data_IF_785996353159
#
_entry.id   IF_785996353159
#
_cell.length_a   1.000
_cell.length_b   1.000
_cell.length_c   1.000
_cell.angle_alpha   90.00
_cell.angle_beta   90.00
_cell.angle_gamma   90.00
#
_symmetry.space_group_name_H-M   'P 1'
#
loop_
_entity.id
_entity.type
_entity.pdbx_description
1 polymer ?
#
# COMPACT_ATOMS: atom_id res chain seq x y z
N UNK A 1 -2.39 -30.90 -12.09
CA UNK A 1 -3.39 -31.12 -13.07
C UNK A 1 -2.58 -30.04 -14.44
N UNK A 2 -2.40 -30.24 -15.51
CA UNK A 2 -2.28 -29.44 -16.40
C UNK A 2 -3.70 -28.84 -16.96
N UNK A 3 -4.08 -27.51 -17.00
CA UNK A 3 -5.16 -27.31 -17.45
C UNK A 3 -5.12 -27.70 -18.91
N UNK A 4 -6.21 -28.40 -19.32
CA UNK A 4 -5.95 -28.84 -20.81
C UNK A 4 -7.09 -27.73 -21.34
N UNK A 5 -6.00 -26.59 -21.97
CA UNK A 5 -6.84 -25.83 -22.70
C UNK A 5 -7.37 -26.14 -24.19
N UNK A 6 -8.33 -26.19 -24.60
CA UNK A 6 -8.98 -26.42 -26.18
C UNK A 6 -8.73 -25.52 -26.62
N UNK A 7 -7.84 -25.44 -27.43
CA UNK A 7 -8.03 -23.42 -28.36
C UNK A 7 -8.67 -23.99 -29.37
N UNK A 8 -9.22 -22.90 -29.93
CA UNK A 8 -9.66 -23.03 -31.55
C UNK A 8 -9.22 -22.51 -31.85
N UNK A 9 -9.20 -23.05 -33.30
CA UNK A 9 -8.49 -22.93 -34.28
C UNK A 9 -9.37 -21.80 -35.51
N UNK A 10 -10.41 -21.56 -35.18
CA UNK A 10 -11.35 -21.19 -36.41
C UNK A 10 -11.01 -19.14 -36.50
N UNK A 11 -10.55 -19.28 -37.51
CA UNK A 11 -10.14 -17.58 -37.17
C UNK A 11 -11.35 -16.99 -38.41
N UNK A 12 -11.86 -16.18 -37.25
CA UNK A 12 -13.10 -15.60 -37.97
C UNK A 12 -12.86 -14.16 -38.62
N UNK A 13 -11.77 -13.45 -38.28
CA UNK A 13 -11.23 -12.18 -38.82
C UNK A 13 -9.94 -12.18 -38.97
N UNK A 14 -9.59 -12.57 -39.79
CA UNK A 14 -7.95 -12.80 -40.60
C UNK A 14 -7.22 -11.89 -40.48
N UNK A 15 -6.13 -11.35 -39.95
CA UNK A 15 -5.44 -10.35 -39.84
C UNK A 15 -4.12 -10.05 -40.78
N UNK A 16 -3.91 -9.60 -41.80
CA UNK A 16 -2.75 -9.08 -42.94
C UNK A 16 -1.64 -9.50 -42.15
N UNK A 17 -0.51 -9.67 -42.47
CA UNK A 17 0.74 -9.97 -42.72
C UNK A 17 1.42 -8.58 -42.05
N UNK A 18 1.08 -7.86 -42.67
CA UNK A 18 1.51 -6.23 -41.95
C UNK A 18 1.04 -5.53 -40.96
N UNK A 19 -0.23 -5.96 -40.49
CA UNK A 19 -1.23 -5.47 -40.02
C UNK A 19 -0.46 -5.47 -38.54
N UNK A 20 -0.86 -4.43 -37.11
CA UNK A 20 -0.55 -4.92 -35.76
C UNK A 20 -0.98 -5.56 -34.99
N UNK A 21 -0.89 -6.42 -33.96
CA UNK A 21 -1.72 -7.62 -33.43
C UNK A 21 -1.77 -6.67 -31.79
N UNK A 22 -3.04 -6.50 -31.36
CA UNK A 22 -3.41 -5.98 -29.83
C UNK A 22 -4.36 -6.66 -29.02
N UNK A 23 -4.45 -7.31 -27.95
CA UNK A 23 -5.12 -7.78 -27.03
C UNK A 23 -4.94 -7.10 -25.36
N UNK A 24 -5.60 -6.66 -25.11
CA UNK A 24 -5.70 -6.35 -23.48
C UNK A 24 -6.79 -6.92 -22.58
N UNK A 25 -6.55 -7.57 -21.51
CA UNK A 25 -7.82 -8.10 -20.77
C UNK A 25 -8.10 -6.90 -19.87
N UNK A 26 -9.70 -6.96 -19.46
CA UNK A 26 -10.40 -6.13 -18.50
C UNK A 26 -9.01 -5.48 -17.53
N UNK A 27 -8.72 -6.63 -16.65
CA UNK A 27 -7.84 -6.59 -15.51
C UNK A 27 -6.53 -5.98 -15.41
N UNK A 28 -6.05 -5.10 -16.72
CA UNK A 28 -4.76 -4.46 -17.37
C UNK A 28 -5.31 -3.56 -17.33
N UNK A 29 -4.55 -2.71 -16.58
CA UNK A 29 -4.04 -1.27 -16.48
C UNK A 29 -3.77 -0.58 -17.47
N UNK A 30 -4.55 0.35 -18.25
CA UNK A 30 -4.05 1.22 -19.62
C UNK A 30 -2.20 1.54 -19.72
N UNK A 31 -2.35 1.92 -18.54
CA UNK A 31 -0.49 2.84 -18.63
C UNK A 31 0.35 1.22 -18.43
N UNK A 32 0.08 0.09 -17.98
CA UNK A 32 0.71 -1.00 -18.03
C UNK A 32 0.97 -1.47 -19.85
N UNK A 33 -0.26 -1.58 -20.25
CA UNK A 33 -0.75 -2.01 -21.38
C UNK A 33 0.21 -0.97 -22.47
N UNK A 34 0.03 0.77 -22.24
CA UNK A 34 1.25 1.77 -23.08
C UNK A 34 2.65 1.14 -22.96
N UNK A 35 2.90 0.85 -21.95
CA UNK A 35 4.45 0.23 -21.12
C UNK A 35 4.98 -0.53 -22.24
N UNK A 36 3.93 -1.80 -22.36
CA UNK A 36 4.22 -2.93 -23.53
C UNK A 36 4.42 -2.23 -24.66
N UNK A 37 3.02 -1.96 -25.29
CA UNK A 37 3.37 -1.36 -26.55
C UNK A 37 4.90 -0.33 -27.25
N UNK A 38 5.01 0.48 -25.87
CA UNK A 38 6.64 0.86 -26.19
C UNK A 38 7.59 0.36 -25.91
N UNK A 39 7.19 -1.23 -25.55
CA UNK A 39 8.78 -1.77 -25.00
C UNK A 39 9.39 -1.51 -24.21
N UNK A 40 8.91 -0.74 -23.09
CA UNK A 40 9.75 -0.02 -21.99
C UNK A 40 9.57 -1.13 -20.45
N UNK A 41 8.55 -2.11 -21.20
CA UNK A 41 8.73 -3.47 -20.19
C UNK A 41 9.62 -4.41 -21.03
N UNK A 42 10.99 -4.69 -20.36
CA UNK A 42 11.69 -5.89 -20.71
C UNK A 42 11.25 -7.10 -21.00
N UNK A 43 11.67 -7.57 -22.38
CA UNK A 43 10.68 -9.13 -22.26
C UNK A 43 12.03 -10.31 -21.48
N UNK A 44 11.77 -11.12 -20.54
CA UNK A 44 12.87 -11.61 -20.44
C UNK A 44 13.14 -13.17 -21.06
N UNK A 45 12.26 -13.82 -22.16
CA UNK A 45 12.91 -14.91 -22.30
C UNK A 45 11.66 -14.82 -23.45
N UNK A 46 12.22 -15.84 -24.84
CA UNK A 46 11.78 -16.10 -26.46
C UNK A 46 11.14 -17.00 -26.36
N UNK A 47 10.57 -17.30 -27.18
CA UNK A 47 10.45 -18.36 -27.98
C UNK A 47 10.14 -18.08 -29.50
N UNK A 48 10.50 -19.06 -30.34
CA UNK A 48 10.68 -18.77 -31.59
C UNK A 48 9.63 -20.15 -31.90
N UNK A 49 8.55 -19.83 -33.26
CA UNK A 49 7.79 -20.79 -33.06
C UNK A 49 7.62 -20.55 -35.03
N UNK A 50 8.33 -19.74 -35.87
CA UNK A 50 8.56 -19.67 -36.99
C UNK A 50 8.94 -20.78 -37.96
N UNK A 51 9.74 -21.88 -37.63
CA UNK A 51 9.78 -23.14 -38.42
C UNK A 51 9.00 -24.29 -37.78
N UNK A 52 8.10 -23.91 -37.09
CA UNK A 52 7.04 -24.78 -36.29
C UNK A 52 6.20 -24.73 -37.13
N UNK A 53 4.95 -26.49 -37.43
CA UNK A 53 3.83 -26.79 -38.23
C UNK A 53 3.01 -26.29 -37.00
N UNK A 54 1.80 -25.84 -37.67
CA UNK A 54 0.99 -25.05 -36.15
C UNK A 54 0.33 -25.92 -35.06
N UNK A 55 0.35 -27.09 -35.41
CA UNK A 55 -0.10 -28.46 -34.00
C UNK A 55 0.93 -28.09 -33.09
N UNK A 56 2.11 -28.46 -33.66
CA UNK A 56 3.43 -28.01 -32.77
C UNK A 56 3.71 -27.10 -32.04
N UNK A 57 2.96 -26.04 -32.51
CA UNK A 57 3.74 -24.39 -31.95
C UNK A 57 2.55 -24.16 -31.37
N UNK A 58 1.65 -24.44 -31.20
CA UNK A 58 -0.15 -25.06 -29.91
C UNK A 58 0.86 -25.61 -29.31
N UNK A 59 0.94 -26.54 -28.85
CA UNK A 59 1.92 -27.29 -27.72
C UNK A 59 3.03 -26.82 -27.04
N UNK A 60 4.21 -26.59 -27.71
CA UNK A 60 4.84 -25.38 -27.90
C UNK A 60 4.64 -23.93 -26.98
N UNK A 61 3.74 -23.74 -27.38
CA UNK A 61 3.27 -22.23 -26.79
C UNK A 61 2.27 -22.47 -25.75
N UNK A 62 1.77 -23.32 -25.46
CA UNK A 62 1.35 -23.75 -23.77
C UNK A 62 2.19 -24.22 -23.14
N UNK A 63 3.06 -24.53 -23.28
CA UNK A 63 3.91 -25.33 -22.15
C UNK A 63 4.80 -24.06 -22.45
N UNK A 64 5.48 -23.22 -22.86
CA UNK A 64 6.25 -22.34 -22.72
C UNK A 64 5.56 -21.47 -21.59
N UNK A 65 4.55 -21.01 -22.01
CA UNK A 65 3.58 -19.87 -21.51
C UNK A 65 3.47 -20.51 -19.99
N UNK A 66 3.12 -21.28 -19.43
CA UNK A 66 3.03 -22.28 -18.31
C UNK A 66 4.53 -22.46 -17.58
N UNK A 67 5.27 -23.09 -18.71
CA UNK A 67 6.25 -22.79 -17.50
C UNK A 67 7.12 -21.61 -17.57
N UNK A 68 6.58 -20.53 -17.94
CA UNK A 68 7.00 -18.94 -17.81
C UNK A 68 5.97 -18.40 -16.42
N UNK A 69 5.08 -18.49 -16.62
CA UNK A 69 4.05 -18.25 -15.54
C UNK A 69 4.36 -18.77 -14.16
N UNK A 70 4.86 -20.10 -14.22
CA UNK A 70 5.66 -20.77 -13.02
C UNK A 70 6.78 -20.33 -12.29
N UNK A 71 7.26 -19.66 -13.24
CA UNK A 71 8.71 -19.18 -12.93
C UNK A 71 8.24 -17.23 -12.57
N UNK A 72 7.17 -16.96 -12.27
CA UNK A 72 6.85 -15.66 -12.12
C UNK A 72 7.31 -14.47 -13.28
N UNK A 73 7.59 -14.79 -14.30
CA UNK A 73 7.90 -14.02 -15.61
C UNK A 73 6.76 -13.09 -15.99
N UNK A 74 7.42 -11.80 -16.61
CA UNK A 74 6.19 -11.08 -16.32
C UNK A 74 5.74 -10.83 -18.05
N UNK A 75 7.12 -10.53 -18.67
CA UNK A 75 7.15 -10.21 -19.88
C UNK A 75 7.83 -11.22 -21.11
N UNK A 76 7.45 -12.08 -21.74
CA UNK A 76 7.28 -12.80 -23.16
C UNK A 76 7.62 -12.25 -24.11
N UNK A 77 8.24 -12.69 -24.50
CA UNK A 77 8.71 -12.36 -26.69
C UNK A 77 8.36 -13.77 -27.57
N UNK A 78 7.52 -13.61 -28.22
CA UNK A 78 7.48 -14.60 -28.93
C UNK A 78 6.92 -14.44 -30.80
N UNK A 79 7.99 -14.93 -31.28
CA UNK A 79 8.55 -14.95 -32.51
C UNK A 79 7.48 -15.93 -33.55
N UNK A 80 6.68 -15.48 -34.11
CA UNK A 80 5.79 -16.37 -35.37
C UNK A 80 6.62 -16.03 -36.36
N UNK A 81 7.48 -15.33 -36.93
CA UNK A 81 7.60 -15.36 -38.17
C UNK A 81 6.79 -14.06 -39.02
N UNK A 82 7.10 -13.49 -40.08
CA UNK A 82 6.67 -12.51 -40.87
C UNK A 82 5.42 -13.51 -41.72
N UNK A 83 5.70 -14.65 -41.85
CA UNK A 83 4.90 -15.41 -43.07
C UNK A 83 5.70 -15.14 -44.50
N UNK A 84 5.63 -15.75 -45.57
CA UNK A 84 6.31 -14.84 -46.68
C UNK A 84 5.33 -13.45 -47.03
N UNK A 85 5.68 -13.44 -47.43
CA UNK A 85 5.11 -11.62 -47.95
C UNK A 85 3.49 -11.80 -49.05
N UNK A 86 3.50 -13.29 -49.44
CA UNK A 86 2.41 -13.82 -50.23
C UNK A 86 1.74 -14.65 -49.58
N UNK A 87 1.83 -15.14 -48.51
CA UNK A 87 0.89 -15.70 -48.16
C UNK A 87 0.29 -15.53 -46.96
N UNK A 88 -0.91 -15.93 -46.55
CA UNK A 88 -1.84 -16.02 -45.82
C UNK A 88 -0.88 -16.36 -44.44
N UNK A 89 -0.64 -15.05 -43.51
CA UNK A 89 0.25 -15.48 -42.21
C UNK A 89 -0.63 -16.49 -40.79
N UNK A 90 -0.64 -17.60 -41.09
CA UNK A 90 -1.36 -18.63 -40.66
C UNK A 90 -1.33 -18.66 -39.46
N UNK A 91 0.18 -18.64 -38.66
CA UNK A 91 0.97 -18.73 -37.43
C UNK A 91 0.50 -17.51 -36.65
N UNK A 92 0.34 -16.11 -36.98
CA UNK A 92 -0.03 -14.79 -36.30
C UNK A 92 -1.30 -14.66 -36.10
N UNK A 93 -2.07 -15.81 -37.33
CA UNK A 93 -3.92 -15.63 -36.76
C UNK A 93 -4.31 -16.36 -35.77
N UNK A 94 -3.19 -17.50 -35.90
CA UNK A 94 -3.99 -18.68 -34.51
C UNK A 94 -3.28 -18.25 -33.56
N UNK A 95 -2.08 -17.66 -33.14
CA UNK A 95 -1.37 -16.63 -32.20
C UNK A 95 -2.15 -15.52 -31.42
N UNK A 96 -2.98 -14.62 -32.45
CA UNK A 96 -3.93 -14.08 -32.10
C UNK A 96 -5.13 -14.68 -31.66
N UNK A 97 -5.75 -15.80 -32.18
CA UNK A 97 -6.54 -16.32 -31.47
C UNK A 97 -6.66 -17.11 -29.98
N UNK A 98 -5.08 -17.65 -29.85
CA UNK A 98 -4.76 -18.46 -29.35
C UNK A 98 -4.69 -17.79 -27.30
N UNK A 99 -3.90 -16.60 -27.72
CA UNK A 99 -3.52 -15.99 -26.48
C UNK A 99 -4.47 -15.87 -25.60
N UNK A 100 -5.93 -14.68 -26.22
CA UNK A 100 -6.66 -14.97 -25.37
C UNK A 100 -7.25 -15.75 -24.76
N UNK A 101 -7.38 -16.97 -24.81
CA UNK A 101 -7.84 -18.07 -24.47
C UNK A 101 -7.01 -18.53 -22.97
N UNK A 102 -5.89 -18.01 -23.14
CA UNK A 102 -5.08 -18.64 -22.11
C UNK A 102 -4.72 -17.64 -20.98
N UNK A 103 -5.72 -18.33 -19.68
CA UNK A 103 -6.13 -17.71 -18.44
C UNK A 103 -4.31 -16.86 -17.95
N UNK A 104 -3.30 -16.76 -18.32
CA UNK A 104 -2.02 -16.63 -18.15
C UNK A 104 -1.83 -15.53 -18.39
N UNK A 105 -2.32 -15.41 -19.46
CA UNK A 105 -2.17 -14.04 -20.97
C UNK A 105 -2.88 -12.91 -20.17
N UNK A 106 -2.44 -11.95 -19.71
CA UNK A 106 -3.03 -10.40 -19.55
C UNK A 106 -3.44 -9.21 -20.61
N UNK A 107 -2.07 -10.09 -21.41
CA UNK A 107 -2.35 -8.41 -22.88
C UNK A 107 -0.97 -8.94 -23.58
N UNK A 108 -1.36 -8.53 -24.89
CA UNK A 108 -0.01 -8.60 -25.96
C UNK A 108 0.15 -7.42 -27.28
N UNK A 109 0.92 -7.12 -27.79
CA UNK A 109 0.93 -6.39 -28.54
C UNK A 109 2.20 -6.79 -29.38
N UNK A 110 1.85 -6.41 -30.71
CA UNK A 110 2.61 -6.44 -31.78
C UNK A 110 4.27 -6.03 -31.36
N UNK A 111 5.32 -7.27 -31.59
CA UNK A 111 6.93 -6.31 -30.69
C UNK A 111 7.05 -5.26 -31.63
N UNK A 112 8.31 -4.19 -30.63
CA UNK A 112 8.99 -3.18 -31.67
C UNK A 112 9.56 -3.57 -32.74
N UNK A 113 9.99 -2.47 -33.90
CA UNK A 113 10.64 -3.08 -35.09
C UNK A 113 11.96 -3.94 -34.54
N UNK A 114 12.92 -3.18 -33.29
CA UNK A 114 13.85 -3.37 -32.37
C UNK A 114 13.90 -5.12 -32.29
N UNK A 115 12.78 -5.78 -32.02
CA UNK A 115 12.61 -6.89 -31.23
C UNK A 115 11.86 -7.52 -32.53
N UNK A 116 11.72 -7.93 -33.85
CA UNK A 116 11.48 -8.19 -34.68
C UNK A 116 9.93 -7.65 -35.45
N UNK A 117 9.24 -6.91 -34.88
CA UNK A 117 8.15 -6.37 -35.29
C UNK A 117 6.72 -6.94 -35.84
N UNK A 118 6.44 -7.03 -36.83
CA UNK A 118 5.12 -7.91 -36.75
C UNK A 118 5.31 -8.98 -37.36
N UNK A 119 6.67 -9.78 -37.04
CA UNK A 119 7.03 -11.25 -37.12
C UNK A 119 6.76 -11.53 -35.51
N UNK A 120 6.93 -10.78 -34.62
CA UNK A 120 6.83 -11.14 -33.25
C UNK A 120 6.09 -10.42 -32.36
N UNK A 121 5.76 -10.82 -30.96
CA UNK A 121 4.79 -9.95 -30.11
C UNK A 121 4.99 -10.63 -28.74
N UNK A 122 4.65 -9.14 -27.95
CA UNK A 122 4.98 -9.16 -26.41
C UNK A 122 3.62 -9.42 -25.74
N UNK A 123 4.22 -10.75 -25.14
CA UNK A 123 2.91 -11.12 -23.70
C UNK A 123 3.21 -10.84 -22.47
N UNK A 124 2.37 -10.24 -22.25
CA UNK A 124 2.02 -9.79 -20.68
C UNK A 124 1.92 -11.07 -19.74
N UNK A 125 2.06 -11.42 -18.81
CA UNK A 125 1.38 -12.65 -18.50
C UNK A 125 1.08 -11.90 -16.61
N UNK A 126 -0.50 -12.34 -16.32
CA UNK A 126 -0.94 -12.34 -15.25
C UNK A 126 0.13 -12.60 -14.10
N UNK A 127 0.33 -11.37 -13.23
CA UNK A 127 0.85 -12.04 -12.26
C UNK A 127 0.05 -13.40 -11.32
N UNK A 128 0.73 -14.28 -11.33
CA UNK A 128 0.26 -14.99 -10.07
C UNK A 128 0.61 -14.27 -8.69
N UNK A 129 -0.44 -13.69 -8.27
CA UNK A 129 -0.54 -13.12 -7.00
C UNK A 129 -0.28 -14.40 -6.22
N UNK A 130 0.55 -15.29 -5.81
CA UNK A 130 1.12 -15.84 -4.58
C UNK A 130 -0.28 -14.95 -3.56
N UNK A 131 -1.19 -15.78 -3.46
CA UNK A 131 -2.27 -14.75 -2.46
C UNK A 131 -1.74 -14.31 -1.15
N UNK A 132 -1.52 -12.84 -1.53
CA UNK A 132 -0.52 -11.65 -1.02
C UNK A 132 -1.34 -12.55 0.53
N UNK A 133 0.34 -12.31 1.50
CA UNK A 133 0.11 -13.40 2.04
C UNK A 133 -1.03 -12.52 3.23
N UNK A 134 -2.43 -13.03 3.05
CA UNK A 134 -3.69 -12.30 3.92
C UNK A 134 -3.03 -11.97 4.89
N UNK A 135 -2.96 -10.75 5.13
CA UNK A 135 -2.33 -9.66 6.30
C UNK A 135 -2.98 -10.46 7.80
N UNK A 136 -2.59 -11.07 7.96
CA UNK A 136 -2.94 -12.43 9.59
C UNK A 136 -2.23 -11.43 10.68
N UNK A 137 -3.44 -10.04 10.73
CA UNK A 137 -3.68 -9.18 11.05
C UNK A 137 -2.44 -9.77 12.48
N UNK A 138 -1.60 -8.52 12.83
CA UNK A 138 -0.71 -9.47 13.89
C UNK A 138 -1.97 -9.34 15.73
N UNK A 139 -3.21 -10.26 15.35
CA UNK A 139 -3.21 -10.34 16.55
C UNK A 139 -2.08 -11.32 17.08
N UNK A 140 -1.52 -10.57 18.15
CA UNK A 140 -0.88 -11.54 18.65
C UNK A 140 -1.41 -12.76 19.28
N UNK A 141 -0.71 -14.04 18.82
CA UNK A 141 -0.97 -15.06 19.64
C UNK A 141 -1.21 -15.15 21.00
N UNK A 142 -0.91 -14.08 21.65
CA UNK A 142 -1.03 -13.51 23.17
C UNK A 142 -2.76 -13.10 23.39
N UNK A 143 -3.17 -14.24 24.24
CA UNK A 143 -4.50 -13.79 24.74
C UNK A 143 -4.70 -12.43 24.60
N UNK A 144 -5.72 -12.08 23.97
CA UNK A 144 -6.33 -10.62 24.25
C UNK A 144 -7.43 -10.83 24.80
N UNK A 145 -6.91 -10.79 26.64
CA UNK A 145 -8.01 -10.62 27.66
C UNK A 145 -9.30 -9.64 26.82
N UNK A 146 -10.43 -10.13 26.38
CA UNK A 146 -11.59 -9.84 25.76
C UNK A 146 -11.77 -8.26 27.12
N UNK A 147 -12.07 -7.28 26.30
CA UNK A 147 -12.86 -6.46 26.88
C UNK A 147 -13.75 -6.54 28.07
N UNK A 148 -14.65 -7.86 27.65
CA UNK A 148 -15.95 -8.83 28.53
C UNK A 148 -14.86 -9.66 30.04
N UNK A 149 -13.70 -9.83 29.87
CA UNK A 149 -13.00 -10.29 30.60
C UNK A 149 -12.50 -9.33 31.54
N UNK A 150 -11.78 -7.95 31.50
CA UNK A 150 -11.77 -7.16 31.99
C UNK A 150 -13.10 -6.87 33.03
N UNK A 151 -13.83 -6.36 32.46
CA UNK A 151 -15.26 -6.57 32.75
C UNK A 151 -15.55 -7.18 34.18
N UNK A 152 -15.39 -8.77 33.86
CA UNK A 152 -15.36 -9.05 35.19
C UNK A 152 -14.66 -9.12 36.30
N UNK A 153 -13.73 -9.08 35.63
CA UNK A 153 -12.29 -8.85 36.60
C UNK A 153 -12.95 -7.99 37.57
N UNK A 154 -12.69 -6.50 36.73
CA UNK A 154 -13.42 -5.58 37.51
C UNK A 154 -14.82 -5.63 38.96
N UNK A 155 -15.19 -6.57 38.22
CA UNK A 155 -16.59 -6.80 38.79
C UNK A 155 -16.40 -7.55 40.05
N UNK A 156 -15.57 -8.42 40.06
CA UNK A 156 -14.66 -9.85 41.05
C UNK A 156 -13.91 -9.05 41.84
N UNK A 157 -12.78 -7.61 41.36
CA UNK A 157 -12.36 -7.07 42.44
C UNK A 157 -13.56 -5.99 43.04
N UNK A 158 -14.47 -5.59 42.80
CA UNK A 158 -15.59 -4.59 43.64
C UNK A 158 -16.23 -5.49 44.58
N UNK A 159 -16.22 -7.10 44.48
CA UNK A 159 -17.10 -7.65 45.25
C UNK A 159 -15.95 -8.48 46.53
N UNK A 160 -14.71 -7.53 46.45
CA UNK A 160 -13.93 -8.58 47.30
C UNK A 160 -13.02 -9.64 47.16
N UNK A 161 -13.71 -10.71 45.90
CA UNK A 161 -12.67 -11.41 45.95
C UNK A 161 -11.07 -11.54 45.33
N UNK A 162 -10.35 -11.24 46.53
CA UNK A 162 -9.35 -10.74 46.32
C UNK A 162 -8.01 -12.35 46.28
N UNK A 163 -8.11 -12.79 45.09
CA UNK A 163 -7.51 -14.52 45.15
C UNK A 163 -5.60 -13.61 45.42
N UNK A 164 -5.16 -13.50 46.11
CA UNK A 164 -3.99 -13.22 45.87
C UNK A 164 -3.40 -14.22 47.06
N UNK A 165 -2.59 -15.04 46.29
CA UNK A 165 -1.44 -15.75 47.45
C UNK A 165 -0.58 -15.15 48.03
N UNK A 166 -0.04 -15.06 49.61
CA UNK A 166 0.53 -14.53 50.50
C UNK A 166 1.61 -15.00 49.75
N UNK A 167 2.36 -14.04 49.00
CA UNK A 167 4.23 -14.17 48.62
C UNK A 167 5.08 -13.73 50.36
N UNK A 168 5.62 -14.91 50.18
CA UNK A 168 6.95 -15.15 51.41
C UNK A 168 7.94 -14.21 50.45
N UNK A 169 8.15 -12.61 51.15
CA UNK A 169 8.95 -11.80 51.00
C UNK A 169 10.19 -12.04 51.11
N UNK A 170 11.47 -12.53 50.99
CA UNK A 170 12.65 -12.61 51.91
C UNK A 170 13.09 -11.81 52.18
N UNK A 171 13.69 -11.38 53.67
CA UNK A 171 13.87 -10.05 54.00
C UNK A 171 15.32 -9.92 53.47
N UNK A 172 15.57 -8.94 52.92
CA UNK A 172 16.47 -7.52 52.49
C UNK A 172 17.28 -7.24 53.39
N UNK A 173 18.40 -7.76 53.54
CA UNK A 173 19.12 -7.23 54.95
C UNK A 173 18.97 -5.53 54.82
N UNK A 174 18.73 -4.76 55.97
CA UNK A 174 18.50 -3.18 56.07
C UNK A 174 20.34 -2.79 56.05
N UNK A 175 20.44 -2.61 54.90
CA UNK A 175 21.67 -0.92 54.71
C UNK A 175 20.48 0.31 54.23
N UNK A 176 20.90 1.10 55.04
CA UNK A 176 19.76 2.41 54.58
C UNK A 176 20.83 3.00 53.36
N UNK A 177 19.96 2.86 51.97
CA UNK A 177 20.02 3.61 50.89
C UNK A 177 20.41 5.05 51.15
N UNK A 178 20.94 6.01 51.54
CA UNK A 178 21.05 7.20 51.64
C UNK A 178 20.13 7.92 50.23
N UNK A 179 19.08 8.65 50.67
CA UNK A 179 18.00 9.08 49.84
C UNK A 179 18.69 10.58 48.89
N UNK A 180 18.79 10.15 47.56
CA UNK A 180 19.40 10.78 46.71
C UNK A 180 18.55 11.76 46.02
N UNK A 181 18.37 13.09 45.55
CA UNK A 181 17.43 14.26 45.74
C UNK A 181 16.81 13.83 44.18
N UNK A 182 15.29 13.91 44.83
CA UNK A 182 14.52 13.60 43.92
C UNK A 182 14.16 14.90 42.58
N UNK A 183 14.47 15.30 41.99
CA UNK A 183 14.70 16.24 41.15
C UNK A 183 14.62 16.21 39.51
N UNK A 184 15.06 15.55 38.93
CA UNK A 184 15.38 15.28 37.68
C UNK A 184 14.45 14.56 36.54
N UNK A 185 13.16 14.01 37.50
CA UNK A 185 13.08 12.57 36.38
C UNK A 185 12.12 13.43 35.70
N UNK A 186 11.35 14.25 35.91
CA UNK A 186 10.42 14.89 34.80
C UNK A 186 10.86 15.42 33.21
N UNK A 187 12.25 15.46 32.80
CA UNK A 187 12.95 16.57 31.97
C UNK A 187 12.90 14.75 30.65
N UNK A 188 12.85 13.89 30.88
CA UNK A 188 12.93 12.55 30.16
C UNK A 188 12.15 12.19 29.12
N UNK A 189 10.73 12.97 29.02
CA UNK A 189 9.61 12.93 28.17
C UNK A 189 9.45 13.58 27.07
N UNK A 190 10.45 14.59 27.10
CA UNK A 190 10.61 15.86 25.93
C UNK A 190 11.70 15.75 25.19
N UNK A 191 12.45 14.83 25.08
CA UNK A 191 13.82 14.38 24.25
C UNK A 191 13.59 13.57 22.89
N UNK A 192 12.07 13.32 22.76
CA UNK A 192 12.51 12.55 21.21
C UNK A 192 11.92 13.61 19.66
N UNK A 193 13.29 13.47 19.03
CA UNK A 193 13.40 14.37 18.31
C UNK A 193 12.59 14.20 17.01
N UNK A 194 11.61 13.06 17.04
CA UNK A 194 10.85 12.74 15.65
C UNK A 194 9.78 13.74 15.88
N UNK A 195 9.42 13.98 16.90
CA UNK A 195 7.49 14.20 17.64
C UNK A 195 7.67 16.08 17.40
N UNK A 196 8.61 16.78 17.05
CA UNK A 196 8.66 18.36 16.74
C UNK A 196 8.75 18.42 15.32
N UNK A 197 8.13 17.55 14.90
CA UNK A 197 7.44 17.72 13.50
C UNK A 197 5.87 17.47 13.12
N UNK A 198 5.47 18.41 13.57
CA UNK A 198 4.19 18.93 12.83
C UNK A 198 4.75 20.35 12.47
N UNK A 199 5.10 20.17 11.06
CA UNK A 199 5.39 21.38 10.55
C UNK A 199 3.78 21.92 10.40
N UNK A 200 3.89 23.15 10.89
CA UNK A 200 2.84 24.06 11.55
C UNK A 200 3.09 25.28 10.48
N UNK A 201 2.32 24.57 9.20
CA UNK A 201 2.35 25.45 7.95
C UNK A 201 1.07 26.49 7.57
N UNK A 202 0.44 27.04 8.79
CA UNK A 202 0.05 28.44 9.05
C UNK A 202 -1.03 28.56 8.43
N UNK A 203 -1.93 27.32 7.23
CA UNK A 203 -2.92 27.91 7.28
C UNK A 203 -3.99 26.42 8.04
N UNK A 204 -4.32 26.35 8.92
CA UNK A 204 -5.55 24.89 9.77
C UNK A 204 -6.56 26.37 9.74
N UNK A 205 -7.75 26.02 8.98
CA UNK A 205 -8.66 26.80 9.34
C UNK A 205 -9.54 26.04 10.83
N UNK A 206 -9.82 26.28 11.77
CA UNK A 206 -10.17 26.77 13.06
C UNK A 206 -10.64 25.10 13.22
N UNK A 207 -10.71 23.93 13.35
CA UNK A 207 -11.63 22.98 13.49
C UNK A 207 -12.44 23.03 14.57
N UNK A 208 -12.94 24.43 15.32
CA UNK A 208 -13.58 24.48 15.85
C UNK A 208 -14.40 25.82 15.51
N UNK A 209 -15.43 25.82 14.89
CA UNK A 209 -16.35 27.48 14.28
C UNK A 209 -16.31 28.25 15.57
N UNK A 210 -16.02 29.28 15.72
CA UNK A 210 -15.84 30.63 16.63
C UNK A 210 -17.60 30.61 17.08
N UNK A 211 -18.03 30.45 18.12
CA UNK A 211 -19.65 30.34 19.15
C UNK A 211 -20.28 31.61 18.75
N UNK A 212 -21.23 31.36 18.88
CA UNK A 212 -22.43 32.47 18.43
C UNK A 212 -22.10 33.96 19.25
N UNK A 213 -21.97 34.96 18.72
CA UNK A 213 -21.95 36.47 19.63
C UNK A 213 -22.85 36.67 21.15
N UNK A 214 -24.04 36.01 21.11
CA UNK A 214 -24.43 36.15 22.60
C UNK A 214 -24.77 34.82 23.43
N UNK A 215 -23.57 34.07 23.33
CA UNK A 215 -23.74 32.63 24.15
C UNK A 215 -22.45 32.83 24.84
N UNK A 216 -22.64 32.18 26.44
CA UNK A 216 -21.61 32.05 27.50
C UNK A 216 -20.41 31.38 26.89
N UNK A 217 -20.87 30.37 25.91
CA UNK A 217 -19.88 30.07 25.25
C UNK A 217 -18.47 31.08 24.28
N UNK A 218 -19.52 32.07 23.82
CA UNK A 218 -18.28 33.42 23.48
C UNK A 218 -17.66 33.55 24.17
N UNK A 219 -18.21 34.33 25.78
CA UNK A 219 -17.33 34.19 26.70
C UNK A 219 -16.11 33.64 26.93
N UNK A 220 -16.61 32.28 27.08
CA UNK A 220 -15.55 31.20 27.44
C UNK A 220 -14.82 31.37 26.73
N UNK A 221 -14.97 31.41 25.40
CA UNK A 221 -13.93 30.92 24.63
C UNK A 221 -12.87 32.44 23.84
N UNK A 222 -13.22 33.83 24.47
CA UNK A 222 -12.72 34.74 24.59
C UNK A 222 -11.18 34.83 25.93
N UNK A 223 -12.07 34.41 26.72
CA UNK A 223 -11.67 34.04 28.71
C UNK A 223 -10.29 33.00 27.43
N UNK A 224 -10.44 32.19 27.42
CA UNK A 224 -9.38 31.28 27.27
C UNK A 224 -8.69 31.24 26.26
N UNK A 225 -8.74 31.96 25.46
CA UNK A 225 -7.61 32.21 24.21
C UNK A 225 -6.76 33.22 24.94
N UNK A 226 -7.82 34.30 25.99
CA UNK A 226 -6.00 35.06 26.73
C UNK A 226 -5.63 34.41 27.60
N UNK A 227 -6.04 33.32 27.87
CA UNK A 227 -5.43 32.88 28.83
C UNK A 227 -4.02 31.99 28.03
N UNK A 228 -4.43 31.04 27.33
CA UNK A 228 -3.65 30.83 26.29
C UNK A 228 -2.18 31.64 25.58
N UNK A 229 -2.75 32.53 25.09
CA UNK A 229 -1.69 33.73 24.96
C UNK A 229 -0.95 34.01 25.81
N UNK A 230 -1.30 33.70 27.15
CA UNK A 230 -0.94 34.70 28.14
C UNK A 230 0.12 33.55 29.19
N UNK A 231 0.27 32.21 28.59
CA UNK A 231 0.85 31.12 29.13
C UNK A 231 2.16 30.81 28.30
N UNK A 232 1.47 31.38 26.67
CA UNK A 232 2.61 30.93 25.82
C UNK A 232 3.20 32.26 25.86
N UNK A 233 2.98 33.43 26.41
CA UNK A 233 4.28 34.49 26.33
C UNK A 233 5.25 33.81 27.81
N UNK A 234 4.63 33.44 28.53
CA UNK A 234 4.83 32.94 30.37
C UNK A 234 6.42 31.68 28.97
N UNK A 235 6.12 30.87 28.75
CA UNK A 235 6.17 29.71 28.29
C UNK A 235 7.30 30.42 27.05
N UNK A 236 7.70 31.42 26.53
CA UNK A 236 8.38 32.41 26.15
C UNK A 236 8.97 33.40 27.12
N UNK A 237 9.23 33.35 28.06
CA UNK A 237 9.80 34.42 29.27
C UNK A 237 9.55 35.34 28.85
N UNK A 238 8.71 35.96 28.94
CA UNK A 238 7.36 37.58 28.83
C UNK A 238 7.00 37.49 29.52
N UNK A 239 7.78 37.47 30.94
CA UNK A 239 6.76 38.07 32.28
C UNK A 239 5.41 39.35 31.69
N UNK A 240 4.53 39.35 32.33
CA UNK A 240 3.72 40.56 32.23
C UNK A 240 4.65 41.71 33.62
N UNK A 241 4.94 42.55 33.00
CA UNK A 241 5.17 43.95 33.87
C UNK A 241 3.83 44.58 34.93
N UNK A 242 4.02 43.64 36.49
CA UNK A 242 2.92 44.73 37.15
C UNK A 242 3.47 46.06 37.33
N UNK A 243 3.61 47.00 36.79
CA UNK A 243 3.30 48.31 37.14
C UNK A 243 2.53 48.88 38.28
N UNK A 244 2.70 48.83 39.48
CA UNK A 244 1.83 49.25 40.89
C UNK A 244 1.47 51.02 40.81
N UNK A 245 1.69 51.88 39.09
CA UNK A 245 1.01 52.79 39.32
C UNK A 245 -0.79 52.92 39.23
N UNK A 246 -1.32 53.50 40.61
CA UNK A 246 -2.66 53.55 39.86
C UNK A 246 -2.96 54.89 38.97
N UNK A 247 -3.48 53.82 38.42
CA UNK A 247 -4.24 55.07 36.97
C UNK A 247 -4.94 55.70 37.20
N UNK A 248 -4.77 56.92 36.86
CA UNK A 248 -5.66 58.19 37.20
C UNK A 248 -7.33 58.22 36.88
N UNK A 249 -7.89 58.46 37.80
CA UNK A 249 -9.49 58.51 37.30
C UNK A 249 -10.00 59.54 35.99
N UNK A 250 -10.61 58.80 35.33
CA UNK A 250 -10.64 59.42 34.07
C UNK A 250 -12.03 60.75 34.48
N UNK A 251 -11.90 61.96 33.56
CA UNK A 251 -12.44 62.85 33.94
C UNK A 251 -14.17 62.28 33.97
N UNK A 252 -14.55 63.25 35.40
CA UNK A 252 -16.41 63.34 35.19
C UNK A 252 -17.31 63.68 34.09
#
# INVERSE_FOLDING_TARGET
>A
MLNEYYLNDDIEEPVLASSTISYIAPNVSGKRFHDLKTGLIPWETKLDLSDYQPENARHMLLDFIHKQAKKFKQCLLIIHGTGSKNSFPLLKNLINNWLPQIREVAAFHSAQPKDGGVGAVYVLLNAFELPAPTRIEKSTFLVAETKAMERQRRLAEQQGERRLAVVKAREHSEYEATAGPEGDLQNDILQHPHLASQRFDGVDSPLNPEPPLNSEARREFDNERRNQEQEKQLRLGNMPKFNNTPKPRGPY
#
